data_IF_649212821413
#
_entry.id   IF_649212821413
#
_cell.length_a   1.000
_cell.length_b   1.000
_cell.length_c   1.000
_cell.angle_alpha   90.00
_cell.angle_beta   90.00
_cell.angle_gamma   90.00
#
_symmetry.space_group_name_H-M   'P 1'
#
loop_
_entity.id
_entity.type
_entity.pdbx_description
1 polymer ?
#
# COMPACT_ATOMS: atom_id res chain seq x y z
N UNK A 1 3.63 -4.67 -14.59
CA UNK A 1 3.46 -6.15 -14.68
C UNK A 1 2.82 -6.31 -13.06
N UNK A 2 2.08 -7.15 -12.60
CA UNK A 2 2.04 -8.01 -11.17
C UNK A 2 3.19 -9.27 -10.94
N UNK A 3 3.92 -9.58 -12.04
CA UNK A 3 5.07 -10.37 -11.78
C UNK A 3 4.42 -11.56 -11.40
N UNK A 4 2.81 -12.46 -12.06
CA UNK A 4 2.09 -13.00 -11.65
C UNK A 4 3.01 -14.88 -12.07
N UNK A 5 4.04 -14.74 -12.76
CA UNK A 5 4.47 -15.42 -13.23
C UNK A 5 5.90 -16.36 -12.49
N UNK A 6 6.70 -14.75 -12.10
CA UNK A 6 7.97 -15.15 -10.87
C UNK A 6 7.12 -15.43 -9.57
N UNK A 7 6.36 -14.93 -9.23
CA UNK A 7 5.36 -15.01 -7.91
C UNK A 7 5.05 -16.55 -8.13
N UNK A 8 4.95 -17.23 -9.16
CA UNK A 8 3.87 -18.37 -9.18
C UNK A 8 4.99 -19.29 -9.34
N UNK A 9 6.32 -19.21 -9.68
CA UNK A 9 7.35 -19.57 -10.10
C UNK A 9 8.36 -19.75 -8.32
N UNK A 10 8.39 -18.77 -7.93
CA UNK A 10 8.66 -18.42 -6.22
C UNK A 10 7.53 -19.50 -5.34
N UNK A 11 6.42 -19.64 -5.50
CA UNK A 11 5.33 -20.24 -4.76
C UNK A 11 5.50 -21.48 -4.96
N UNK A 12 5.81 -22.16 -6.07
CA UNK A 12 6.04 -24.16 -6.44
C UNK A 12 7.73 -24.29 -5.62
N UNK A 13 8.41 -23.07 -5.73
CA UNK A 13 10.09 -23.50 -5.43
C UNK A 13 9.72 -24.01 -3.81
N UNK A 14 9.25 -22.21 -3.29
CA UNK A 14 9.24 -22.21 -1.63
C UNK A 14 8.34 -23.56 -1.17
N UNK A 15 7.05 -23.86 -2.04
CA UNK A 15 6.47 -25.40 -1.37
C UNK A 15 7.24 -26.23 -1.43
N UNK A 16 8.05 -26.92 -2.61
CA UNK A 16 9.18 -27.75 -2.86
C UNK A 16 9.95 -27.66 -1.69
N UNK A 17 10.81 -26.72 -1.29
CA UNK A 17 11.37 -26.82 0.12
C UNK A 17 10.86 -26.84 1.23
N UNK A 18 9.59 -26.61 1.57
CA UNK A 18 8.86 -27.16 2.69
C UNK A 18 8.43 -28.13 2.70
N UNK A 19 8.70 -29.11 1.55
CA UNK A 19 8.88 -30.40 1.77
C UNK A 19 9.56 -31.29 2.44
N UNK A 20 10.99 -30.60 1.91
CA UNK A 20 12.25 -30.60 2.44
C UNK A 20 12.11 -31.15 4.33
N UNK A 21 12.09 -32.39 4.31
CA UNK A 21 12.00 -33.16 6.09
C UNK A 21 13.36 -32.14 6.82
N UNK A 22 14.64 -31.88 6.07
CA UNK A 22 15.86 -31.06 6.38
C UNK A 22 15.73 -29.67 6.83
N UNK A 23 14.31 -29.01 6.18
CA UNK A 23 14.24 -27.57 6.45
C UNK A 23 13.74 -27.64 7.88
N UNK A 24 12.94 -28.57 8.06
CA UNK A 24 12.11 -28.47 9.37
C UNK A 24 13.19 -28.50 10.77
N UNK A 25 14.70 -29.11 10.59
CA UNK A 25 15.70 -28.62 11.34
C UNK A 25 16.50 -27.45 11.43
N UNK A 26 15.63 -26.57 10.50
CA UNK A 26 16.27 -25.19 10.98
C UNK A 26 14.91 -24.06 10.92
N UNK A 27 14.18 -24.41 12.25
CA UNK A 27 13.12 -23.63 12.28
C UNK A 27 12.65 -22.42 12.51
N UNK A 28 13.91 -21.36 12.11
CA UNK A 28 14.09 -19.86 11.69
C UNK A 28 13.39 -20.01 10.26
N UNK A 29 14.33 -20.72 9.34
CA UNK A 29 14.35 -20.96 7.93
C UNK A 29 12.50 -21.30 7.74
N UNK A 30 12.01 -22.75 8.41
CA UNK A 30 10.88 -23.17 8.39
C UNK A 30 10.16 -21.94 8.39
N UNK A 31 10.11 -21.61 9.32
CA UNK A 31 9.44 -20.06 9.79
C UNK A 31 9.04 -19.03 8.37
N UNK A 32 10.33 -18.74 8.00
CA UNK A 32 10.54 -17.31 7.03
C UNK A 32 9.96 -18.18 5.70
N UNK A 33 10.05 -19.66 5.33
CA UNK A 33 9.75 -20.28 4.39
C UNK A 33 8.35 -20.04 4.43
N UNK A 34 7.82 -20.44 5.48
CA UNK A 34 6.03 -20.55 5.82
C UNK A 34 5.79 -19.43 5.61
N UNK A 35 5.98 -17.70 6.23
CA UNK A 35 5.44 -16.53 5.91
C UNK A 35 5.85 -16.39 4.28
N UNK A 36 6.42 -16.59 4.29
CA UNK A 36 7.02 -16.08 2.03
C UNK A 36 6.23 -16.77 1.51
N UNK A 37 5.66 -18.24 1.69
CA UNK A 37 4.31 -19.14 0.52
C UNK A 37 3.12 -18.62 0.78
N UNK A 38 2.82 -18.22 2.73
CA UNK A 38 1.56 -17.64 2.65
C UNK A 38 1.44 -16.57 2.29
N UNK A 39 1.99 -15.39 2.09
CA UNK A 39 2.03 -14.43 1.12
C UNK A 39 1.72 -14.06 -0.15
N UNK A 40 2.51 -15.09 -0.98
CA UNK A 40 2.46 -15.76 -2.35
C UNK A 40 0.77 -16.47 -2.57
N UNK A 41 0.64 -17.48 -1.94
CA UNK A 41 -0.13 -17.31 -2.18
C UNK A 41 -1.82 -16.47 -2.18
N UNK A 42 -1.70 -16.02 -0.96
CA UNK A 42 -2.44 -14.40 -0.98
C UNK A 42 -2.36 -13.87 -1.97
N UNK A 43 -1.08 -13.36 -2.24
CA UNK A 43 -1.43 -12.63 -3.95
C UNK A 43 -2.02 -13.04 -5.26
N UNK A 44 -1.43 -14.61 -5.03
CA UNK A 44 -1.63 -15.38 -5.97
C UNK A 44 -3.50 -15.79 -6.15
N UNK A 45 -4.32 -16.13 -5.24
CA UNK A 45 -5.59 -16.00 -4.94
C UNK A 45 -6.30 -14.92 -5.50
N UNK A 46 -5.81 -13.67 -5.20
CA UNK A 46 -5.71 -12.44 -5.27
C UNK A 46 -6.42 -12.18 -6.74
N UNK A 47 -5.21 -12.28 -7.40
CA UNK A 47 -5.02 -11.83 -8.62
C UNK A 47 -6.12 -12.76 -9.52
N UNK A 48 -5.44 -14.26 -9.48
CA UNK A 48 -6.47 -15.19 -9.95
C UNK A 48 -8.51 -14.98 -9.65
N UNK A 49 -8.82 -14.36 -8.83
CA UNK A 49 -10.24 -14.06 -8.25
C UNK A 49 -10.53 -12.53 -9.40
N UNK A 50 -9.51 -11.76 -9.16
CA UNK A 50 -9.80 -10.67 -9.95
C UNK A 50 -10.22 -11.04 -11.18
N UNK A 51 -8.91 -11.51 -12.23
CA UNK A 51 -9.06 -11.84 -13.51
C UNK A 51 -10.06 -12.92 -13.69
N UNK A 52 -10.60 -13.85 -13.21
CA UNK A 52 -11.85 -14.25 -13.13
C UNK A 52 -13.26 -13.10 -13.13
N UNK A 53 -13.30 -12.56 -11.89
CA UNK A 53 -14.21 -11.80 -11.77
C UNK A 53 -14.27 -10.78 -12.76
N UNK A 54 -13.67 -10.21 -13.57
CA UNK A 54 -13.26 -9.48 -14.46
C UNK A 54 -13.66 -10.17 -15.85
N UNK A 55 -13.47 -11.33 -15.86
CA UNK A 55 -13.68 -12.15 -17.64
C UNK A 55 -15.40 -12.37 -17.26
N UNK A 56 -16.09 -12.97 -16.15
CA UNK A 56 -17.33 -12.96 -15.32
C UNK A 56 -18.13 -11.61 -16.01
N UNK A 57 -18.18 -10.49 -15.18
CA UNK A 57 -18.21 -9.31 -15.40
C UNK A 57 -18.51 -8.95 -16.99
N UNK A 58 -17.43 -9.01 -18.16
CA UNK A 58 -17.84 -8.88 -19.39
C UNK A 58 -18.63 -10.02 -19.54
N UNK A 59 -18.89 -10.85 -19.42
CA UNK A 59 -19.75 -11.99 -20.13
C UNK A 59 -20.66 -11.56 -20.02
N UNK A 60 -21.00 -11.40 -18.57
CA UNK A 60 -22.23 -10.76 -18.19
C UNK A 60 -22.80 -9.60 -18.22
N UNK A 61 -22.20 -8.66 -18.82
CA UNK A 61 -22.07 -7.47 -19.41
C UNK A 61 -22.81 -7.69 -21.11
N UNK A 62 -22.07 -8.06 -21.44
CA UNK A 62 -22.19 -8.60 -23.28
C UNK A 62 -23.74 -9.01 -23.40
N UNK A 63 -24.36 -10.07 -22.10
CA UNK A 63 -25.26 -10.80 -21.90
C UNK A 63 -26.50 -9.47 -21.78
N UNK A 64 -26.06 -8.66 -20.74
CA UNK A 64 -26.90 -7.60 -20.47
C UNK A 64 -27.68 -6.62 -21.68
N UNK A 65 -26.31 -6.40 -22.52
CA UNK A 65 -26.37 -5.50 -23.49
C UNK A 65 -27.53 -6.01 -24.80
N UNK A 66 -27.34 -7.71 -24.89
CA UNK A 66 -27.89 -8.37 -26.10
C UNK A 66 -29.69 -7.99 -25.43
N UNK A 67 -30.05 -8.29 -24.20
CA UNK A 67 -30.99 -8.26 -23.56
C UNK A 67 -31.37 -6.67 -23.35
N UNK A 68 -30.94 -6.15 -23.28
CA UNK A 68 -31.40 -4.81 -23.04
C UNK A 68 -31.61 -4.60 -21.24
N UNK A 69 -31.10 -5.16 -20.89
CA UNK A 69 -31.08 -5.45 -19.34
C UNK A 69 -30.44 -4.16 -18.71
N UNK A 70 -30.75 -2.90 -18.64
CA UNK A 70 -30.13 -2.13 -17.85
C UNK A 70 -29.65 -2.17 -16.11
N UNK A 71 -30.71 -2.72 -15.66
CA UNK A 71 -30.83 -2.85 -13.79
C UNK A 71 -29.70 -4.51 -13.79
N UNK A 72 -29.67 -5.15 -14.97
CA UNK A 72 -28.29 -6.16 -14.52
C UNK A 72 -26.64 -5.25 -15.02
N UNK A 73 -27.08 -4.51 -15.91
CA UNK A 73 -25.67 -3.69 -16.89
C UNK A 73 -25.01 -2.54 -15.10
N UNK A 74 -26.29 -1.81 -14.75
CA UNK A 74 -26.00 -1.25 -13.72
C UNK A 74 -25.15 -1.93 -12.46
N UNK A 75 -25.99 -3.51 -12.41
CA UNK A 75 -25.52 -4.29 -10.80
C UNK A 75 -23.94 -4.84 -11.28
N UNK A 76 -23.90 -5.35 -12.48
CA UNK A 76 -22.01 -5.52 -13.03
C UNK A 76 -21.62 -4.58 -12.84
N UNK A 77 -21.61 -3.19 -13.36
CA UNK A 77 -20.84 -2.16 -13.32
C UNK A 77 -20.70 -1.85 -11.60
N UNK A 78 -21.37 -2.23 -10.72
CA UNK A 78 -21.03 -1.79 -9.38
C UNK A 78 -20.39 -3.01 -8.41
N UNK A 79 -20.49 -4.20 -9.17
CA UNK A 79 -19.29 -5.54 -8.91
C UNK A 79 -17.75 -5.02 -9.22
N UNK A 80 -17.93 -4.64 -10.91
CA UNK A 80 -16.36 -4.31 -11.20
C UNK A 80 -15.61 -3.30 -10.38
N UNK A 81 -16.67 -2.23 -9.99
CA UNK A 81 -15.64 -1.48 -8.68
C UNK A 81 -15.57 -1.82 -7.16
N UNK A 82 -15.80 -3.15 -7.17
CA UNK A 82 -15.36 -3.64 -6.20
C UNK A 82 -14.23 -4.65 -6.27
N UNK A 83 -14.25 -4.97 -7.90
CA UNK A 83 -13.06 -5.57 -8.37
C UNK A 83 -11.57 -4.61 -8.50
N UNK A 84 -12.20 -3.64 -9.00
CA UNK A 84 -11.09 -2.29 -9.06
C UNK A 84 -10.67 -1.81 -7.66
N UNK A 85 -11.52 -2.01 -6.29
CA UNK A 85 -10.88 -1.64 -5.41
C UNK A 85 -10.05 -2.95 -5.02
N UNK A 86 -10.19 -3.83 -4.93
CA UNK A 86 -9.12 -5.34 -4.81
C UNK A 86 -7.84 -4.86 -5.37
N UNK A 87 -7.79 -4.69 -7.08
CA UNK A 87 -6.93 -4.53 -7.98
C UNK A 87 -6.22 -3.28 -7.30
N UNK A 88 -6.31 -1.94 -6.75
CA UNK A 88 -5.68 -1.08 -6.31
C UNK A 88 -5.18 -1.47 -4.55
N UNK A 89 -5.79 -2.51 -4.36
CA UNK A 89 -4.83 -3.28 -2.86
C UNK A 89 -4.15 -3.88 -3.11
N UNK A 90 -3.87 -4.69 -4.24
CA UNK A 90 -2.82 -5.47 -5.11
C UNK A 90 -1.36 -4.72 -5.53
N UNK A 91 -1.64 -3.49 -5.89
CA UNK A 91 -1.15 -2.55 -5.83
C UNK A 91 0.50 -1.74 -4.85
N UNK A 92 -0.90 -1.99 -3.79
CA UNK A 92 -0.62 -0.81 -2.21
C UNK A 92 0.41 -1.81 -2.12
N UNK A 93 0.16 -3.42 -1.61
CA UNK A 93 0.75 -4.05 -1.37
C UNK A 93 2.36 -4.44 -2.24
N UNK A 94 1.61 -4.45 -3.40
CA UNK A 94 3.28 -4.36 -3.98
C UNK A 94 4.37 -3.20 -3.65
N UNK A 95 4.08 -2.25 -3.77
CA UNK A 95 4.28 -0.65 -3.43
C UNK A 95 5.09 -0.85 -2.00
N UNK A 96 4.38 -1.27 -0.85
CA UNK A 96 4.43 -1.24 0.37
C UNK A 96 5.07 -2.77 1.06
N UNK A 97 6.30 -3.18 0.96
CA UNK A 97 6.48 -4.54 1.14
C UNK A 97 7.60 -4.05 2.78
N UNK A 98 7.41 -3.36 3.41
CA UNK A 98 8.38 -2.94 4.42
C UNK A 98 7.99 -3.57 5.61
N UNK A 99 8.10 -3.96 6.49
CA UNK A 99 7.41 -4.27 7.83
C UNK A 99 6.52 -3.15 8.92
N UNK A 100 7.12 -1.94 8.64
CA UNK A 100 6.40 -0.81 9.08
C UNK A 100 6.14 0.02 8.32
N UNK A 101 5.42 -0.41 6.73
CA UNK A 101 4.97 0.43 5.99
C UNK A 101 3.54 0.60 6.36
N UNK A 102 2.72 -0.42 7.06
CA UNK A 102 1.50 -0.28 7.01
C UNK A 102 1.10 0.17 9.10
N UNK A 103 2.13 1.31 9.13
CA UNK A 103 2.46 1.70 10.75
C UNK A 103 2.06 3.27 10.65
N UNK A 104 1.45 4.44 11.26
CA UNK A 104 1.68 5.38 11.43
C UNK A 104 2.96 5.81 11.19
N UNK A 105 3.13 7.30 10.96
CA UNK A 105 4.73 7.80 11.08
C UNK A 105 4.77 8.88 11.76
N UNK A 106 6.37 9.29 12.10
CA UNK A 106 6.37 10.31 12.39
C UNK A 106 7.44 11.35 11.61
N UNK A 107 7.30 12.40 11.08
CA UNK A 107 8.10 13.29 10.62
C UNK A 107 8.45 14.37 11.33
N UNK A 108 10.11 14.00 11.47
CA UNK A 108 11.03 15.09 12.17
C UNK A 108 11.29 16.21 10.74
N UNK A 109 11.20 16.95 11.08
CA UNK A 109 11.56 18.39 10.02
C UNK A 109 12.30 19.26 10.96
N UNK A 110 13.84 19.30 10.52
CA UNK A 110 15.06 19.85 10.95
C UNK A 110 15.54 21.22 10.13
N UNK A 111 15.33 22.05 10.28
CA UNK A 111 16.35 23.17 9.43
C UNK A 111 17.79 23.64 10.13
N UNK A 112 18.73 22.80 8.35
CA UNK A 112 20.13 22.85 8.19
C UNK A 112 20.52 24.54 8.59
N UNK A 113 21.88 24.15 8.13
CA UNK A 113 23.06 25.41 8.48
C UNK A 113 22.21 26.43 7.04
N UNK A 114 21.50 27.61 7.60
CA UNK A 114 21.58 28.63 7.25
C UNK A 114 20.93 29.40 7.70
N UNK A 115 20.57 29.24 8.60
CA UNK A 115 20.27 30.69 9.84
C UNK A 115 18.43 31.12 9.33
N UNK A 116 18.09 32.10 9.35
CA UNK A 116 16.55 32.47 8.97
C UNK A 116 16.24 31.81 7.69
N UNK A 117 17.11 31.29 6.57
CA UNK A 117 16.07 31.32 5.64
C UNK A 117 16.09 29.60 5.41
N UNK A 118 16.72 29.30 6.12
CA UNK A 118 17.11 27.61 5.95
C UNK A 118 15.09 27.21 7.25
N UNK A 119 14.84 27.94 8.28
CA UNK A 119 13.94 28.12 8.84
C UNK A 119 12.92 28.12 7.93
N UNK A 120 12.68 29.21 7.07
CA UNK A 120 11.68 29.64 6.41
C UNK A 120 11.28 28.61 5.40
N UNK A 121 12.57 27.69 4.52
CA UNK A 121 12.13 26.63 3.86
C UNK A 121 11.62 25.07 4.97
N UNK A 122 12.10 25.06 6.11
CA UNK A 122 11.62 23.90 6.92
C UNK A 122 10.02 24.37 7.25
N UNK A 123 9.76 25.70 6.99
CA UNK A 123 8.64 25.94 7.83
C UNK A 123 7.58 25.53 6.38
N UNK A 124 7.81 26.05 5.31
CA UNK A 124 7.72 25.21 3.76
C UNK A 124 7.82 23.83 3.60
N UNK A 125 8.17 22.87 4.50
CA UNK A 125 8.15 21.95 3.86
C UNK A 125 7.32 21.46 4.95
N UNK A 126 7.21 22.16 6.57
CA UNK A 126 5.91 21.71 7.42
C UNK A 126 4.55 21.68 6.68
N UNK A 127 3.98 22.90 6.03
CA UNK A 127 3.26 23.42 5.53
C UNK A 127 2.64 22.68 3.97
N UNK A 128 3.89 22.02 3.50
CA UNK A 128 3.68 21.19 1.95
C UNK A 128 3.13 19.68 2.84
N UNK A 129 3.57 19.43 3.65
CA UNK A 129 3.05 17.76 4.10
C UNK A 129 2.19 17.85 5.09
N UNK A 130 1.27 18.82 5.43
CA UNK A 130 0.50 18.95 6.04
C UNK A 130 -0.74 19.48 4.86
N UNK A 131 -0.63 19.34 3.90
CA UNK A 131 -1.43 19.74 2.93
C UNK A 131 -1.14 18.72 2.36
N UNK A 132 -0.33 17.50 1.76
CA UNK A 132 -0.09 16.22 1.46
C UNK A 132 -0.85 15.27 2.11
N UNK A 133 -0.95 15.45 3.62
CA UNK A 133 -1.64 14.59 4.33
C UNK A 133 -3.04 14.79 4.17
N UNK A 134 -3.76 16.20 4.36
CA UNK A 134 -5.31 16.39 3.83
C UNK A 134 -5.32 16.08 3.12
N UNK A 135 -4.85 15.96 1.64
CA UNK A 135 -5.23 15.68 0.16
C UNK A 135 -5.36 14.23 0.04
N UNK A 136 -4.48 13.47 0.77
CA UNK A 136 -4.88 11.96 0.92
C UNK A 136 -5.73 11.14 1.48
N UNK A 137 -6.40 12.22 2.75
CA UNK A 137 -6.78 11.89 3.69
C UNK A 137 -6.54 11.30 4.65
N UNK A 138 -5.13 11.51 5.49
CA UNK A 138 -4.41 11.09 6.65
C UNK A 138 -4.66 12.26 7.18
N UNK A 139 -5.14 12.63 8.43
CA UNK A 139 -5.04 13.06 9.90
C UNK A 139 -3.58 13.27 9.81
N UNK A 140 -3.11 14.63 10.00
CA UNK A 140 -1.59 15.00 10.27
C UNK A 140 -2.06 15.75 11.98
N UNK A 141 -1.42 16.00 12.96
CA UNK A 141 -1.11 16.41 14.21
C UNK A 141 0.30 17.01 14.00
N UNK A 142 0.30 18.13 14.57
CA UNK A 142 1.57 18.66 15.16
C UNK A 142 1.83 18.34 16.66
N UNK A 143 2.78 17.67 16.73
CA UNK A 143 3.20 17.09 18.34
C UNK A 143 3.72 17.94 18.96
N UNK A 144 5.04 18.43 18.34
CA UNK A 144 5.84 19.62 18.79
C UNK A 144 6.20 20.71 17.21
N UNK A 145 6.79 21.35 17.68
CA UNK A 145 7.38 22.90 17.29
C UNK A 145 7.89 23.79 18.27
N UNK A 146 9.24 23.99 16.88
CA UNK A 146 10.16 25.37 17.44
C UNK A 146 10.32 25.85 16.65
N UNK A 147 10.22 27.57 16.85
CA UNK A 147 9.43 28.25 16.25
C UNK A 147 11.19 29.01 15.69
N UNK A 148 11.53 29.79 14.72
CA UNK A 148 12.63 30.30 14.35
C UNK A 148 13.08 31.49 14.80
N UNK A 149 14.01 32.19 15.08
CA UNK A 149 14.00 33.45 15.75
C UNK A 149 13.91 35.02 15.29
N UNK A 150 13.46 34.87 13.99
CA UNK A 150 13.42 35.99 12.68
C UNK A 150 11.84 35.51 12.18
N UNK A 151 12.12 34.47 11.68
CA UNK A 151 11.05 33.69 10.50
C UNK A 151 11.22 32.33 10.73
N UNK A 152 10.26 31.20 10.12
CA UNK A 152 10.09 29.74 9.81
C UNK A 152 9.91 29.17 11.33
N UNK A 153 10.70 28.22 11.27
CA UNK A 153 10.58 26.88 12.24
C UNK A 153 12.54 26.67 12.51
N UNK A 154 12.43 26.28 13.88
CA UNK A 154 13.81 25.34 13.65
C UNK A 154 13.72 24.07 13.96
N UNK A 155 12.54 23.34 14.09
CA UNK A 155 12.34 22.06 14.26
C UNK A 155 10.82 21.91 14.19
N UNK A 156 9.79 20.82 13.74
CA UNK A 156 8.76 20.56 13.73
C UNK A 156 8.26 18.53 13.70
N UNK A 157 7.69 18.13 14.85
CA UNK A 157 7.00 16.73 14.23
C UNK A 157 6.16 16.38 14.48
N UNK A 158 5.63 15.88 13.27
CA UNK A 158 4.23 15.51 12.70
C UNK A 158 3.96 14.40 13.01
N UNK A 159 2.96 13.72 13.77
CA UNK A 159 2.33 12.61 13.49
C UNK A 159 1.17 12.34 12.24
N UNK A 160 1.53 11.63 11.56
CA UNK A 160 0.89 11.45 10.37
C UNK A 160 0.13 10.45 10.10
N UNK A 161 -1.36 9.70 10.36
CA UNK A 161 -2.10 8.65 10.64
C UNK A 161 -2.91 8.05 9.72
N UNK A 162 -2.83 6.89 9.59
CA UNK A 162 -3.51 6.00 8.52
C UNK A 162 -2.95 4.86 7.99
N UNK A 163 -3.59 4.09 7.80
CA UNK A 163 -3.16 2.91 6.58
C UNK A 163 -2.12 3.45 5.71
N UNK A 164 -0.99 2.61 5.84
CA UNK A 164 0.34 2.39 4.98
C UNK A 164 1.15 4.12 4.97
N UNK A 165 0.26 5.03 5.87
CA UNK A 165 1.04 6.55 6.15
C UNK A 165 2.33 6.31 6.06
N UNK A 166 3.47 5.20 6.68
CA UNK A 166 4.95 5.25 6.54
C UNK A 166 5.36 4.69 5.32
N UNK A 167 4.31 3.79 4.40
CA UNK A 167 4.83 3.61 3.42
C UNK A 167 4.89 4.42 2.44
N UNK A 168 4.22 5.63 2.13
CA UNK A 168 3.87 6.88 1.55
C UNK A 168 4.74 7.79 1.88
N UNK A 169 5.04 7.73 3.07
CA UNK A 169 6.24 9.23 3.36
C UNK A 169 7.60 9.06 2.91
#
# INVERSE_FOLDING_TARGET
>A
SFEYDNKKERFEEVARELEDPGVWSEPQRAQQLGRERARLSADLQLIERVDAGLRDAVELLELAEVENDAAAADEIGREAGELESAVRRLELQRMFRGEMDSHNAFLDIQAGAGGTEAQDWAQMLLRMYLRWGAARGFPCEVIDSSPGEVAGIKSATIEVRGEFAYGWL
#
